data_IF_359554200096
#
_entry.id   IF_359554200096
#
_cell.length_a   1.000
_cell.length_b   1.000
_cell.length_c   1.000
_cell.angle_alpha   90.00
_cell.angle_beta   90.00
_cell.angle_gamma   90.00
#
_symmetry.space_group_name_H-M   'P 1'
#
loop_
_entity.id
_entity.type
_entity.pdbx_description
1 polymer ?
#
# COMPACT_ATOMS: atom_id res chain seq x y z
N UNK A 1 -22.57 8.01 20.78
CA UNK A 1 -20.95 8.52 21.57
C UNK A 1 -20.23 8.55 20.85
N UNK A 2 -18.66 9.33 21.58
CA UNK A 2 -17.76 9.69 20.28
C UNK A 2 -16.35 9.05 20.91
N UNK A 3 -15.72 7.68 20.03
CA UNK A 3 -15.08 7.07 20.27
C UNK A 3 -13.33 7.68 19.56
N UNK A 4 -12.17 6.75 20.27
CA UNK A 4 -11.24 7.46 19.88
C UNK A 4 -10.60 5.95 19.34
N UNK A 5 -10.51 5.92 17.87
CA UNK A 5 -9.47 4.65 17.17
C UNK A 5 -8.09 4.76 17.15
N UNK A 6 -7.45 3.92 17.34
CA UNK A 6 -5.81 3.90 17.25
C UNK A 6 -5.25 3.13 16.08
N UNK A 7 -4.35 3.11 15.56
CA UNK A 7 -4.04 1.82 14.50
C UNK A 7 -2.16 1.85 14.85
N UNK A 8 -2.16 0.56 15.49
CA UNK A 8 -0.72 0.01 15.18
C UNK A 8 -0.40 -0.54 14.33
N UNK A 9 1.06 -0.18 13.86
CA UNK A 9 2.07 -0.24 12.79
C UNK A 9 3.57 -1.29 13.24
N UNK A 10 3.74 -1.69 12.44
CA UNK A 10 4.46 -2.90 12.64
C UNK A 10 6.05 -3.37 11.80
N UNK A 11 7.13 -2.73 11.72
CA UNK A 11 7.81 -2.98 10.55
C UNK A 11 8.67 -4.26 10.72
N UNK A 12 8.69 -5.38 10.18
CA UNK A 12 9.60 -6.38 10.60
C UNK A 12 11.15 -5.97 9.85
N UNK A 13 11.32 -5.39 9.15
CA UNK A 13 12.75 -4.82 8.56
C UNK A 13 13.46 -3.91 9.87
N UNK A 14 12.66 -3.27 10.27
CA UNK A 14 13.18 -2.28 11.13
C UNK A 14 14.78 -2.27 11.74
N UNK A 15 15.70 -3.72 12.20
CA UNK A 15 16.89 -3.86 12.18
C UNK A 15 17.87 -3.41 11.24
N UNK A 16 16.93 -4.24 10.08
CA UNK A 16 17.63 -3.58 8.37
C UNK A 16 17.68 -2.89 8.14
N UNK A 17 16.98 -1.84 7.95
CA UNK A 17 16.54 -0.31 7.72
C UNK A 17 17.84 0.35 8.66
N UNK A 18 17.78 0.34 9.76
CA UNK A 18 18.80 0.52 10.87
C UNK A 18 20.03 0.66 10.70
N UNK A 19 20.45 -0.69 9.96
CA UNK A 19 21.89 -1.17 10.23
C UNK A 19 22.52 -0.62 8.28
N UNK A 20 21.52 -0.37 7.45
CA UNK A 20 21.50 0.25 6.05
C UNK A 20 21.41 1.82 6.32
N UNK A 21 20.81 2.60 6.87
CA UNK A 21 21.66 3.55 7.74
C UNK A 21 22.57 3.79 8.48
N UNK A 22 22.85 3.15 9.23
CA UNK A 22 24.43 3.12 10.03
C UNK A 22 25.37 3.07 8.97
N UNK A 23 25.18 2.00 7.88
CA UNK A 23 26.04 1.97 6.75
C UNK A 23 26.11 3.03 5.66
N UNK A 24 24.85 3.34 5.72
CA UNK A 24 25.25 4.49 4.19
C UNK A 24 25.73 6.02 4.88
N UNK A 25 25.40 5.81 5.82
CA UNK A 25 25.38 7.62 7.07
C UNK A 25 27.05 7.93 7.55
N UNK A 26 27.72 6.10 8.16
CA UNK A 26 29.13 5.80 9.00
C UNK A 26 28.77 7.04 10.19
N UNK A 27 26.97 6.34 10.90
CA UNK A 27 26.87 6.39 12.30
C UNK A 27 27.24 5.60 13.20
N UNK A 28 27.86 6.12 14.00
CA UNK A 28 28.57 5.54 15.09
C UNK A 28 27.42 4.95 16.72
N UNK A 29 27.42 3.66 16.52
CA UNK A 29 26.03 3.02 17.54
C UNK A 29 26.87 3.53 18.98
N UNK A 30 27.83 3.90 19.20
CA UNK A 30 28.17 4.53 20.62
C UNK A 30 28.01 5.93 20.83
N UNK A 31 27.85 6.77 19.63
CA UNK A 31 27.25 8.16 20.06
C UNK A 31 26.03 8.19 20.71
N UNK A 32 26.20 9.42 21.37
CA UNK A 32 24.82 9.48 21.93
C UNK A 32 23.75 10.32 21.31
N UNK A 33 24.14 10.57 20.15
CA UNK A 33 22.60 10.90 19.06
C UNK A 33 22.45 10.04 18.15
N UNK A 34 22.74 8.99 17.93
CA UNK A 34 22.69 7.61 17.75
C UNK A 34 21.37 7.52 17.69
N UNK A 35 20.57 7.29 18.36
CA UNK A 35 18.89 7.02 18.67
C UNK A 35 18.16 8.21 18.19
N UNK A 36 18.64 9.19 17.86
CA UNK A 36 18.07 10.79 17.38
C UNK A 36 18.40 10.64 16.05
N UNK A 37 19.37 10.28 15.70
CA UNK A 37 19.72 10.22 14.06
C UNK A 37 19.20 9.32 13.50
N UNK A 38 19.00 7.76 13.69
CA UNK A 38 17.91 6.73 13.34
C UNK A 38 16.20 7.39 13.33
N UNK A 39 15.82 7.92 14.20
CA UNK A 39 14.96 8.70 14.77
C UNK A 39 14.10 9.55 13.42
N UNK A 40 15.73 10.13 13.18
CA UNK A 40 14.81 11.22 11.76
C UNK A 40 14.96 10.63 10.48
N UNK A 41 15.37 9.45 10.53
CA UNK A 41 14.85 8.40 8.72
C UNK A 41 14.11 7.99 9.16
N UNK A 42 13.61 6.98 10.35
CA UNK A 42 12.80 6.21 10.54
C UNK A 42 12.05 6.30 11.64
N UNK A 43 10.87 7.12 11.73
CA UNK A 43 9.86 7.68 12.44
C UNK A 43 8.53 6.93 12.24
N UNK A 44 7.87 7.68 13.22
CA UNK A 44 6.53 7.64 13.24
C UNK A 44 5.95 7.08 11.93
N UNK A 45 5.91 8.28 11.31
CA UNK A 45 5.27 8.60 9.25
C UNK A 45 5.79 7.33 8.43
N UNK A 46 7.51 7.39 8.93
CA UNK A 46 7.69 6.25 7.88
C UNK A 46 7.41 4.71 8.22
N UNK A 47 7.14 4.34 9.50
CA UNK A 47 6.63 2.88 9.90
C UNK A 47 5.03 2.95 9.38
N UNK A 48 4.30 4.12 9.49
CA UNK A 48 2.96 3.99 9.43
C UNK A 48 2.93 3.84 7.51
N UNK A 49 3.88 4.28 6.86
CA UNK A 49 3.70 4.69 5.33
C UNK A 49 4.23 3.25 4.56
N UNK A 50 5.09 1.97 5.77
CA UNK A 50 5.86 1.26 5.37
C UNK A 50 5.59 0.08 5.99
N UNK A 51 5.18 -0.08 7.27
CA UNK A 51 5.10 -1.34 8.04
C UNK A 51 3.31 -1.91 8.10
N UNK A 52 3.27 -2.88 8.28
CA UNK A 52 2.01 -4.12 8.74
C UNK A 52 1.31 -3.18 9.55
N UNK A 53 0.04 -3.04 9.35
CA UNK A 53 -1.15 -2.50 10.56
C UNK A 53 -1.07 -3.75 11.29
N UNK A 54 -1.29 -3.62 12.27
CA UNK A 54 -1.02 -5.02 12.96
C UNK A 54 -2.10 -5.02 14.01
N UNK A 55 -2.76 -3.88 14.72
CA UNK A 55 -3.98 -3.97 15.82
C UNK A 55 -4.51 -2.45 15.48
N UNK A 56 -5.72 -2.56 15.98
CA UNK A 56 -6.70 -1.23 15.83
C UNK A 56 -7.39 -1.14 17.18
N UNK A 57 -6.94 -0.29 18.17
CA UNK A 57 -7.36 -0.22 19.55
C UNK A 57 -8.86 0.84 19.26
N UNK A 58 -9.94 0.44 19.69
CA UNK A 58 -11.03 1.53 19.89
C UNK A 58 -11.31 1.98 21.45
N UNK A 59 -11.13 3.13 22.11
CA UNK A 59 -11.34 3.46 22.85
C UNK A 59 -12.50 4.34 23.21
N UNK A 60 -13.05 3.84 24.36
CA UNK A 60 -14.61 4.68 24.71
C UNK A 60 -14.29 5.35 26.28
N UNK A 61 -13.77 6.86 25.78
CA UNK A 61 -13.25 8.27 26.97
C UNK A 61 -14.15 8.04 27.54
N UNK A 62 -15.76 7.46 27.88
CA UNK A 62 -16.29 7.89 29.29
C UNK A 62 -16.75 6.95 29.84
N UNK A 63 -16.53 5.56 29.11
CA UNK A 63 -16.39 4.06 30.21
C UNK A 63 -14.90 3.95 30.28
N UNK A 64 -14.09 4.24 29.60
CA UNK A 64 -12.69 3.39 30.01
C UNK A 64 -12.11 2.35 28.98
N UNK A 65 -13.34 1.73 28.41
CA UNK A 65 -13.07 0.70 27.89
C UNK A 65 -12.70 0.84 26.29
N UNK A 66 -11.70 -0.59 26.26
CA UNK A 66 -11.37 -0.56 25.03
C UNK A 66 -11.63 -1.47 24.31
N UNK A 67 -11.62 -2.06 22.90
CA UNK A 67 -11.82 -2.84 22.62
C UNK A 67 -11.00 -2.87 21.57
N UNK A 68 -10.36 -3.96 21.35
CA UNK A 68 -8.57 -4.05 20.54
C UNK A 68 -8.91 -5.42 19.44
N UNK A 69 -9.13 -5.45 17.91
CA UNK A 69 -8.86 -6.04 16.92
C UNK A 69 -7.26 -6.17 16.59
N UNK A 70 -7.03 -7.59 16.34
CA UNK A 70 -5.64 -8.34 16.12
C UNK A 70 -5.49 -8.55 14.79
N UNK A 71 -4.76 -8.38 13.93
CA UNK A 71 -4.28 -9.04 12.83
C UNK A 71 -3.64 -10.41 13.09
N UNK A 72 -4.85 -11.68 12.32
CA UNK A 72 -4.62 -12.85 12.72
C UNK A 72 -3.36 -13.32 12.11
N UNK A 73 -2.22 -14.14 12.44
CA UNK A 73 -1.69 -14.84 11.08
C UNK A 73 -1.90 -15.82 9.70
N UNK A 74 -3.11 -15.85 10.43
CA UNK A 74 -3.92 -17.00 9.20
C UNK A 74 -4.64 -16.25 8.65
N UNK A 75 -5.07 -14.58 8.57
CA UNK A 75 -5.52 -13.35 7.92
C UNK A 75 -4.89 -13.32 6.36
N UNK A 76 -5.59 -13.63 5.40
CA UNK A 76 -5.33 -13.30 3.53
C UNK A 76 -4.25 -12.06 3.52
N UNK A 77 -4.71 -10.87 4.92
CA UNK A 77 -3.87 -10.07 4.35
C UNK A 77 -2.48 -9.70 5.27
N UNK A 78 -1.91 -11.01 5.99
CA UNK A 78 -1.20 -11.13 7.21
C UNK A 78 0.11 -11.53 5.73
N UNK A 79 1.46 -10.84 5.51
CA UNK A 79 2.16 -11.28 5.14
C UNK A 79 2.87 -12.61 5.42
N UNK A 80 3.49 -13.53 4.16
CA UNK A 80 4.36 -14.53 4.76
C UNK A 80 5.14 -14.85 6.28
N UNK A 81 6.00 -13.65 6.40
CA UNK A 81 6.64 -13.98 7.50
C UNK A 81 5.89 -13.01 8.53
N UNK A 82 4.47 -12.51 8.43
CA UNK A 82 3.76 -12.51 10.51
C UNK A 82 3.01 -13.81 10.70
N UNK A 83 3.67 -14.28 11.58
CA UNK A 83 3.80 -15.53 12.05
C UNK A 83 3.54 -14.97 13.43
N UNK A 84 3.05 -16.84 14.15
CA UNK A 84 2.75 -16.60 15.51
C UNK A 84 3.85 -15.49 16.56
N UNK A 85 4.99 -15.43 15.97
CA UNK A 85 6.02 -14.98 16.89
C UNK A 85 5.73 -13.50 17.47
N UNK A 86 5.53 -12.82 15.73
CA UNK A 86 5.57 -11.95 15.47
C UNK A 86 3.69 -10.70 15.96
N UNK A 87 3.04 -11.62 15.69
CA UNK A 87 1.62 -11.71 16.79
C UNK A 87 1.89 -11.50 18.31
N UNK A 88 2.73 -12.64 18.86
CA UNK A 88 3.02 -12.28 20.18
C UNK A 88 3.97 -10.95 20.19
N UNK A 89 4.73 -10.46 19.89
CA UNK A 89 5.45 -9.73 19.82
C UNK A 89 4.22 -8.24 19.62
N UNK A 90 3.42 -7.86 18.91
CA UNK A 90 2.50 -7.36 19.33
C UNK A 90 1.60 -7.16 19.88
N UNK A 91 0.79 -8.34 20.75
CA UNK A 91 -0.11 -8.55 21.81
C UNK A 91 0.89 -7.98 23.08
N UNK A 92 2.20 -8.33 23.36
CA UNK A 92 3.29 -7.49 23.95
C UNK A 92 3.31 -6.09 23.98
N UNK A 93 3.74 -5.62 22.77
CA UNK A 93 3.56 -4.19 22.58
C UNK A 93 2.10 -3.15 22.73
N UNK A 94 0.77 -3.61 22.39
CA UNK A 94 -0.18 -4.07 22.90
C UNK A 94 -0.38 -3.54 24.51
N UNK A 95 -0.09 -4.61 25.13
CA UNK A 95 0.00 -4.58 26.39
C UNK A 95 0.86 -3.30 27.19
N UNK A 96 2.12 -2.97 26.82
CA UNK A 96 2.43 -1.95 26.65
C UNK A 96 2.01 -0.35 26.35
N UNK A 97 1.31 -0.26 25.54
CA UNK A 97 0.85 0.92 25.53
C UNK A 97 -0.58 1.47 25.67
N UNK A 98 -1.01 0.55 26.19
CA UNK A 98 -2.46 0.00 26.95
C UNK A 98 -1.91 0.47 28.72
N UNK A 99 -1.95 1.47 29.21
CA UNK A 99 -1.84 1.88 30.74
C UNK A 99 -3.12 2.49 31.39
N UNK A 100 -3.09 1.34 32.29
CA UNK A 100 -4.10 1.43 33.32
C UNK A 100 -3.83 2.64 34.41
N UNK A 101 -4.79 3.35 35.18
CA UNK A 101 -4.30 4.36 36.43
C UNK A 101 -5.18 3.46 37.78
N UNK A 102 -4.90 4.41 38.01
CA UNK A 102 -5.02 3.87 39.79
C UNK A 102 -6.67 4.87 40.20
N UNK A 103 -7.16 5.47 39.40
CA UNK A 103 -8.41 6.12 39.17
C UNK A 103 -9.28 5.10 38.39
N UNK A 104 -9.40 4.21 38.16
CA UNK A 104 -10.20 3.67 36.61
C UNK A 104 -9.95 3.59 35.18
N UNK A 105 -9.72 4.56 35.23
CA UNK A 105 -9.17 5.03 33.99
C UNK A 105 -8.03 4.56 32.96
N UNK A 106 -8.14 3.97 32.05
CA UNK A 106 -6.94 3.67 30.83
C UNK A 106 -6.60 5.06 29.81
N UNK A 107 -5.05 4.54 29.79
CA UNK A 107 -4.55 5.82 28.65
C UNK A 107 -3.62 4.53 27.66
N UNK A 108 -4.18 5.54 26.36
CA UNK A 108 -2.81 4.36 25.37
C UNK A 108 -1.68 5.87 25.56
N UNK A 109 -0.46 4.99 25.60
CA UNK A 109 0.46 5.51 25.61
C UNK A 109 1.24 5.22 23.95
N UNK A 110 2.36 6.31 23.47
CA UNK A 110 3.42 5.96 22.33
C UNK A 110 3.51 4.44 22.26
N UNK A 111 4.29 3.78 21.81
CA UNK A 111 4.70 2.91 21.48
C UNK A 111 6.63 2.23 22.30
N UNK A 112 6.55 1.54 23.38
CA UNK A 112 7.64 1.12 23.18
C UNK A 112 9.19 0.92 22.72
N UNK A 113 8.67 -0.20 21.65
CA UNK A 113 9.71 -0.45 20.69
C UNK A 113 9.62 0.07 19.31
N UNK A 114 10.69 0.61 18.75
CA UNK A 114 11.00 1.33 17.81
C UNK A 114 10.57 0.38 16.79
N UNK A 115 9.69 -0.52 16.56
CA UNK A 115 9.43 -1.32 15.25
C UNK A 115 8.04 -0.67 15.03
N UNK A 116 7.52 -0.17 16.47
CA UNK A 116 6.12 -0.09 15.97
C UNK A 116 5.84 1.35 15.95
N UNK A 117 4.92 2.16 15.36
CA UNK A 117 4.18 3.18 15.72
C UNK A 117 2.77 3.40 15.85
N UNK A 118 2.02 3.90 16.55
CA UNK A 118 1.30 4.28 16.95
C UNK A 118 0.16 5.63 16.34
N UNK A 119 -0.71 5.62 15.66
CA UNK A 119 -1.61 6.92 15.01
C UNK A 119 -2.14 7.99 15.66
N UNK A 120 -2.32 9.13 15.42
CA UNK A 120 -3.13 9.56 16.47
C UNK A 120 -4.44 9.46 16.30
N UNK A 121 -5.19 9.78 17.73
CA UNK A 121 -6.74 9.30 17.87
C UNK A 121 -7.01 10.07 17.01
N UNK A 122 -7.93 8.77 16.06
CA UNK A 122 -9.16 9.40 15.16
C UNK A 122 -9.94 9.32 15.82
N UNK A 123 -10.88 10.74 16.60
CA UNK A 123 -12.26 10.63 17.05
C UNK A 123 -13.28 10.92 15.84
N UNK A 124 -14.27 10.29 15.91
CA UNK A 124 -15.49 9.45 15.38
C UNK A 124 -16.69 8.98 16.02
N UNK A 125 -18.11 9.45 15.45
CA UNK A 125 -19.48 9.28 16.29
C UNK A 125 -19.45 7.19 15.84
N UNK A 126 -19.89 6.60 16.77
CA UNK A 126 -20.54 5.31 16.76
C UNK A 126 -21.90 4.96 18.12
N UNK A 127 -22.69 4.15 17.70
CA UNK A 127 -23.63 3.74 18.66
C UNK A 127 -23.21 2.85 19.40
N UNK A 128 -22.43 2.53 19.50
CA UNK A 128 -21.47 1.35 20.91
C UNK A 128 -20.02 1.04 20.51
N UNK A 129 -19.48 0.40 21.47
CA UNK A 129 -17.90 -0.01 20.79
C UNK A 129 -18.09 -1.25 20.41
N UNK A 130 -18.83 -1.94 19.89
CA UNK A 130 -18.64 -2.73 19.16
C UNK A 130 -19.11 -2.29 17.62
N UNK A 131 -20.10 -1.47 17.42
CA UNK A 131 -19.81 -0.81 16.15
C UNK A 131 -19.26 0.20 15.92
N UNK A 132 -18.52 0.48 16.47
CA UNK A 132 -16.94 1.31 16.20
C UNK A 132 -16.41 0.66 16.04
N UNK A 133 -15.64 -0.80 17.11
CA UNK A 133 -14.59 -1.73 16.30
C UNK A 133 -15.08 -2.22 14.69
N UNK A 134 -16.80 -1.88 14.53
CA UNK A 134 -16.71 -3.09 12.69
C UNK A 134 -16.74 -1.78 12.25
N UNK A 135 -16.94 -0.14 12.30
CA UNK A 135 -16.44 0.45 11.80
C UNK A 135 -15.64 0.80 10.92
N UNK A 136 -14.51 0.67 12.24
CA UNK A 136 -12.76 0.94 12.30
C UNK A 136 -12.23 0.03 11.34
N UNK A 137 -12.49 -1.23 11.37
CA UNK A 137 -12.72 -2.53 11.03
C UNK A 137 -12.70 -2.41 9.19
N UNK A 138 -14.07 -2.22 9.14
CA UNK A 138 -14.74 -1.78 7.76
C UNK A 138 -13.91 -0.33 7.25
N UNK A 139 -13.80 0.10 7.44
CA UNK A 139 -12.82 1.09 7.09
C UNK A 139 -11.78 0.90 6.54
N UNK A 140 -10.83 -0.03 6.89
CA UNK A 140 -10.19 -0.97 6.88
C UNK A 140 -10.00 -2.22 6.25
N UNK A 141 -11.25 -2.55 5.89
CA UNK A 141 -11.60 -3.70 5.39
C UNK A 141 -12.25 -3.86 4.35
N UNK A 142 -13.06 -2.64 3.92
CA UNK A 142 -13.93 -2.94 2.32
C UNK A 142 -13.06 -3.37 1.60
N UNK A 143 -13.06 -4.29 0.77
CA UNK A 143 -12.61 -4.24 -0.87
C UNK A 143 -13.13 -3.10 -1.43
N UNK A 144 -12.09 -2.43 -1.45
CA UNK A 144 -12.34 -1.26 -2.68
C UNK A 144 -12.20 -1.41 -4.27
N UNK A 145 -12.66 -0.37 -4.70
CA UNK A 145 -13.45 -0.34 -6.29
C UNK A 145 -12.31 0.53 -6.82
N UNK A 146 -10.95 -0.29 -7.45
CA UNK A 146 -10.01 0.03 -7.99
C UNK A 146 -10.35 0.29 -9.41
N UNK A 147 -9.51 1.72 -9.71
CA UNK A 147 -9.52 1.79 -10.88
C UNK A 147 -8.61 1.33 -11.95
N UNK A 148 -9.09 0.35 -12.86
CA UNK A 148 -8.07 -0.66 -13.64
C UNK A 148 -7.49 0.28 -15.17
N UNK A 149 -6.48 0.53 -15.65
CA UNK A 149 -6.74 0.55 -17.26
C UNK A 149 -5.16 -0.09 -17.90
N UNK A 150 -5.61 0.07 -18.90
CA UNK A 150 -3.85 -0.51 -19.77
C UNK A 150 -3.55 0.31 -20.66
N UNK A 151 -2.34 0.43 -20.68
CA UNK A 151 -1.65 1.14 -22.04
C UNK A 151 -1.60 0.20 -23.14
N UNK A 152 -2.04 -0.13 -24.12
CA UNK A 152 -1.94 -0.69 -25.35
C UNK A 152 -1.27 0.06 -26.46
N UNK A 153 -0.73 -0.76 -27.31
CA UNK A 153 0.41 -0.49 -28.36
C UNK A 153 -0.46 -1.01 -29.43
N UNK A 154 -0.42 -0.10 -30.64
CA UNK A 154 -0.66 -0.44 -32.27
C UNK A 154 0.45 -0.59 -32.96
N UNK A 155 0.91 -1.74 -33.17
CA UNK A 155 2.44 -2.28 -34.23
C UNK A 155 2.31 -1.21 -35.67
N UNK A 156 0.49 -1.42 -36.34
CA UNK A 156 0.80 -0.99 -37.69
C UNK A 156 -0.54 -0.36 -37.15
N UNK A 157 -0.28 1.06 -37.46
CA UNK A 157 -1.16 2.19 -37.57
C UNK A 157 -2.61 1.89 -38.52
N UNK A 158 -2.47 1.20 -39.39
CA UNK A 158 -3.44 0.62 -40.78
C UNK A 158 -4.06 -0.59 -40.22
N UNK A 159 -4.09 -1.10 -38.92
CA UNK A 159 -4.47 -1.98 -38.28
C UNK A 159 -4.98 -2.33 -37.25
N UNK A 160 -6.22 -2.20 -36.22
CA UNK A 160 -7.11 -2.21 -35.04
C UNK A 160 -6.22 -3.40 -34.02
N UNK A 161 -5.52 -4.11 -34.62
CA UNK A 161 -4.58 -5.12 -33.76
C UNK A 161 -3.63 -4.02 -32.65
N UNK A 162 -4.20 -4.12 -31.56
CA UNK A 162 -3.14 -3.80 -30.43
C UNK A 162 -3.24 -4.42 -28.97
N UNK A 163 -2.14 -4.77 -28.26
CA UNK A 163 -2.54 -5.30 -27.27
C UNK A 163 -1.78 -4.82 -26.11
N UNK A 164 -2.09 -5.00 -24.64
CA UNK A 164 -1.59 -4.14 -23.49
C UNK A 164 -0.46 -4.42 -23.80
N UNK A 165 0.63 -3.22 -23.01
CA UNK A 165 1.99 -3.13 -22.69
C UNK A 165 2.50 -2.75 -21.41
N UNK A 166 1.48 -2.31 -20.83
CA UNK A 166 1.55 -1.98 -19.03
C UNK A 166 -0.09 -2.25 -18.74
N UNK A 167 -0.25 -2.47 -17.53
CA UNK A 167 -1.68 -2.43 -16.59
C UNK A 167 -1.65 -1.50 -15.12
N UNK A 168 -1.91 -0.27 -15.72
CA UNK A 168 -1.88 0.23 -14.33
C UNK A 168 -3.04 -0.18 -13.21
N UNK A 169 -3.29 0.15 -11.89
CA UNK A 169 -4.76 0.78 -10.91
C UNK A 169 -4.07 1.75 -9.77
N UNK A 170 -5.08 2.11 -9.79
CA UNK A 170 -4.95 3.95 -9.50
C UNK A 170 -6.42 3.70 -7.86
N UNK A 171 -6.05 3.73 -6.71
CA UNK A 171 -6.65 3.56 -5.78
C UNK A 171 -7.19 5.29 -5.81
N UNK A 172 -8.01 6.03 -5.90
CA UNK A 172 -8.89 7.26 -5.89
C UNK A 172 -9.09 7.68 -4.27
N UNK A 173 -8.25 7.13 -3.24
CA UNK A 173 -8.54 7.49 -1.86
C UNK A 173 -7.22 8.02 -1.60
N UNK A 174 -6.40 7.04 -1.73
CA UNK A 174 -4.85 7.76 -1.17
C UNK A 174 -4.05 8.52 -2.34
N UNK A 175 -4.88 8.35 -3.41
CA UNK A 175 -4.01 8.42 -4.30
C UNK A 175 -3.19 7.94 -5.09
N UNK A 176 -2.89 6.90 -4.94
CA UNK A 176 -1.93 5.62 -4.94
C UNK A 176 -2.23 5.05 -6.70
N UNK A 177 -1.32 4.89 -7.43
CA UNK A 177 -0.75 4.32 -8.60
C UNK A 177 0.10 3.24 -8.65
N UNK A 178 -0.13 1.74 -9.31
CA UNK A 178 0.51 0.39 -8.88
C UNK A 178 0.67 0.11 -10.38
N UNK A 179 1.10 -0.25 -10.84
CA UNK A 179 1.13 -0.80 -12.54
C UNK A 179 2.21 -1.87 -12.55
N UNK A 180 2.29 -2.72 -13.80
CA UNK A 180 2.55 -3.88 -14.18
C UNK A 180 3.27 -3.39 -15.75
N UNK A 181 4.58 -3.50 -15.81
CA UNK A 181 5.17 -3.28 -17.33
C UNK A 181 5.52 -4.64 -17.88
N UNK A 182 4.93 -4.44 -19.44
CA UNK A 182 5.64 -6.11 -20.47
C UNK A 182 6.53 -5.06 -21.00
N UNK A 183 7.67 -4.73 -20.91
CA UNK A 183 9.17 -4.89 -21.43
C UNK A 183 10.03 -5.63 -21.50
N UNK A 184 9.59 -7.15 -21.22
CA UNK A 184 10.33 -8.50 -21.81
C UNK A 184 9.18 -9.24 -21.84
N UNK A 185 8.96 -10.34 -21.60
CA UNK A 185 8.31 -10.95 -22.66
C UNK A 185 6.57 -11.11 -22.14
N UNK A 186 6.04 -10.04 -23.49
CA UNK A 186 4.68 -10.04 -23.00
C UNK A 186 3.75 -11.01 -23.73
N UNK A 187 2.77 -11.68 -22.86
CA UNK A 187 2.12 -12.51 -23.19
C UNK A 187 0.84 -12.58 -23.62
N UNK A 188 0.63 -11.06 -24.51
CA UNK A 188 -0.38 -10.27 -24.78
C UNK A 188 -0.02 -10.11 -26.08
N UNK A 189 1.39 -10.05 -26.44
CA UNK A 189 1.97 -9.68 -28.05
C UNK A 189 1.91 -10.47 -28.83
N UNK A 190 1.49 -10.39 -30.17
CA UNK A 190 1.71 -11.44 -31.19
C UNK A 190 3.16 -11.64 -31.30
N UNK A 191 3.04 -12.76 -32.21
CA UNK A 191 4.49 -13.50 -32.32
C UNK A 191 5.09 -12.64 -33.41
N UNK A 192 4.51 -11.65 -34.13
CA UNK A 192 5.49 -10.52 -35.36
C UNK A 192 6.08 -9.35 -34.95
N UNK A 193 5.42 -9.18 -32.97
CA UNK A 193 6.08 -8.02 -32.17
C UNK A 193 7.86 -8.32 -31.98
N UNK A 194 8.30 -7.90 -33.18
CA UNK A 194 9.83 -7.42 -33.03
C UNK A 194 10.46 -6.75 -31.97
N UNK A 195 11.72 -6.88 -31.70
CA UNK A 195 12.31 -6.27 -31.12
C UNK A 195 12.56 -4.74 -31.25
N UNK A 196 12.62 -4.41 -33.04
CA UNK A 196 12.26 -2.75 -32.82
C UNK A 196 10.99 -2.15 -32.42
N UNK A 197 9.49 -2.97 -32.47
CA UNK A 197 8.69 -2.46 -32.06
C UNK A 197 8.76 -2.45 -30.33
N UNK A 198 9.48 -3.67 -29.65
CA UNK A 198 9.78 -3.81 -27.77
C UNK A 198 10.39 -2.40 -27.51
N UNK A 199 11.45 -1.80 -28.32
CA UNK A 199 12.17 -0.52 -27.75
C UNK A 199 11.69 0.42 -28.03
N UNK A 200 10.29 0.72 -29.06
CA UNK A 200 9.63 1.87 -28.90
C UNK A 200 8.92 1.78 -27.37
N UNK A 201 8.39 0.65 -27.35
CA UNK A 201 7.43 0.53 -26.17
C UNK A 201 8.22 0.80 -24.70
N UNK A 202 9.39 0.01 -25.05
CA UNK A 202 10.38 0.41 -23.95
C UNK A 202 10.18 2.10 -23.36
N UNK A 203 10.73 2.57 -24.84
CA UNK A 203 11.21 3.97 -24.20
C UNK A 203 9.78 4.84 -24.13
N UNK A 204 8.56 4.32 -24.38
CA UNK A 204 7.10 5.20 -24.04
C UNK A 204 6.84 5.24 -22.41
N UNK A 205 6.64 3.63 -22.21
CA UNK A 205 6.53 3.29 -20.55
C UNK A 205 7.93 4.13 -19.79
N UNK A 206 9.11 4.31 -20.25
CA UNK A 206 9.95 5.29 -19.57
C UNK A 206 9.57 6.23 -19.62
N UNK A 207 9.02 6.63 -20.57
CA UNK A 207 8.41 8.61 -20.51
C UNK A 207 7.13 8.57 -19.78
N UNK A 208 6.54 7.30 -19.62
CA UNK A 208 5.15 7.56 -18.95
C UNK A 208 5.45 7.49 -17.13
N UNK A 209 6.34 6.70 -16.91
CA UNK A 209 7.55 6.51 -15.94
C UNK A 209 7.57 7.58 -14.81
N UNK A 210 8.66 8.11 -16.22
CA UNK A 210 8.90 9.74 -15.18
C UNK A 210 7.92 10.85 -15.66
N UNK A 211 7.32 11.16 -16.23
CA UNK A 211 6.24 11.91 -16.15
C UNK A 211 5.08 11.60 -14.81
N UNK A 212 4.89 10.19 -14.53
CA UNK A 212 4.25 9.89 -13.17
C UNK A 212 5.19 10.63 -12.13
N UNK A 213 6.07 10.00 -11.90
CA UNK A 213 6.98 11.05 -11.02
C UNK A 213 7.35 12.04 -10.53
N UNK A 214 7.59 12.86 -11.83
CA UNK A 214 7.87 14.65 -12.22
C UNK A 214 5.66 14.87 -11.61
N UNK A 215 4.91 14.06 -11.85
CA UNK A 215 3.69 14.43 -11.68
C UNK A 215 3.17 14.82 -9.88
N UNK A 216 3.78 14.01 -9.21
CA UNK A 216 3.52 13.88 -7.95
C UNK A 216 4.37 15.22 -7.16
N UNK A 217 5.35 15.90 -7.96
CA UNK A 217 5.55 16.73 -7.16
C UNK A 217 5.13 18.61 -7.74
N UNK A 218 4.43 18.18 -8.87
CA UNK A 218 3.98 19.27 -9.81
C UNK A 218 2.60 19.94 -9.25
N UNK A 219 2.79 21.39 -9.02
CA UNK A 219 1.58 22.43 -8.81
C UNK A 219 0.46 22.13 -9.88
N UNK A 220 0.81 21.88 -10.77
CA UNK A 220 -0.33 21.57 -12.09
C UNK A 220 -0.09 20.37 -12.85
N UNK A 221 -0.69 19.09 -12.14
CA UNK A 221 -0.27 17.71 -12.63
C UNK A 221 -0.76 18.34 -14.38
N UNK A 222 -0.06 17.48 -15.15
CA UNK A 222 -0.69 17.19 -16.24
C UNK A 222 -0.32 15.44 -16.98
N UNK A 223 -1.47 15.33 -17.09
CA UNK A 223 -1.74 13.75 -16.97
C UNK A 223 -0.95 12.96 -17.52
N UNK A 224 0.06 12.08 -17.33
CA UNK A 224 0.86 11.46 -17.99
C UNK A 224 0.13 10.86 -19.03
N UNK A 225 -0.57 10.40 -19.35
CA UNK A 225 -1.54 9.52 -20.25
C UNK A 225 -2.13 10.57 -21.24
N UNK A 226 -2.51 12.14 -21.00
CA UNK A 226 -2.96 12.42 -21.82
C UNK A 226 -2.26 12.62 -23.10
N UNK A 227 -1.07 12.72 -23.55
CA UNK A 227 -0.41 12.50 -25.16
C UNK A 227 0.15 11.23 -25.23
N UNK A 228 -0.45 10.08 -25.51
CA UNK A 228 0.50 9.09 -25.50
C UNK A 228 0.98 8.69 -26.64
N UNK A 229 0.78 9.65 -28.02
CA UNK A 229 0.67 9.56 -29.23
C UNK A 229 -0.26 8.20 -30.11
N UNK A 230 0.72 8.13 -31.70
CA UNK A 230 -0.80 7.83 -32.27
C UNK A 230 -0.54 5.91 -32.28
N UNK A 231 0.60 5.25 -31.66
CA UNK A 231 0.90 3.91 -31.50
C UNK A 231 0.42 3.74 -30.25
N UNK A 232 -0.29 4.35 -29.52
CA UNK A 232 -0.57 4.35 -28.09
C UNK A 232 -1.46 4.84 -27.32
N UNK A 233 -2.31 3.95 -26.18
CA UNK A 233 -3.53 4.56 -26.23
C UNK A 233 -3.81 3.42 -24.79
N UNK A 234 -4.28 4.58 -23.96
CA UNK A 234 -4.98 4.26 -22.97
C UNK A 234 -6.83 3.58 -22.91
N UNK A 235 -6.56 2.33 -22.57
CA UNK A 235 -8.19 1.37 -22.51
C UNK A 235 -8.31 1.42 -21.17
N UNK A 236 -9.63 1.59 -20.95
CA UNK A 236 -10.17 1.02 -19.42
C UNK A 236 -10.43 -0.69 -19.50
N UNK A 237 -10.40 -0.80 -18.05
CA UNK A 237 -10.73 -1.94 -17.73
C UNK A 237 -11.62 -1.86 -16.81
N UNK A 238 -12.40 -3.05 -16.47
CA UNK A 238 -13.18 -3.30 -15.28
C UNK A 238 -12.74 -2.83 -14.20
N UNK A 239 -13.40 -1.83 -13.47
CA UNK A 239 -13.13 -1.68 -12.36
C UNK A 239 -13.04 -3.30 -11.00
N UNK A 240 -12.17 -3.47 -10.45
CA UNK A 240 -12.04 -4.44 -9.78
C UNK A 240 -12.11 -4.08 -7.94
N UNK A 241 -12.88 -5.03 -7.62
CA UNK A 241 -12.94 -5.15 -5.86
C UNK A 241 -11.83 -5.78 -5.71
N UNK A 242 -10.82 -5.07 -4.14
CA UNK A 242 -10.21 -5.96 -4.08
C UNK A 242 -9.54 -5.45 -2.98
N UNK A 243 -8.77 -6.01 -1.81
CA UNK A 243 -8.19 -5.45 -0.69
C UNK A 243 -6.86 -4.82 -0.73
N UNK A 244 -6.14 -4.08 -1.93
CA UNK A 244 -5.51 -3.03 -1.48
C UNK A 244 -4.79 -3.03 -3.37
N UNK A 245 -4.29 -1.85 -3.04
CA UNK A 245 -3.74 -1.86 -5.07
C UNK A 245 -2.71 -2.97 -5.69
N UNK A 246 -2.14 -4.02 -4.83
CA UNK A 246 -1.30 -4.70 -5.44
C UNK A 246 -2.16 -5.80 -5.43
N UNK A 247 -3.22 -6.29 -4.55
CA UNK A 247 -4.18 -7.10 -5.22
C UNK A 247 -5.11 -6.79 -5.90
N UNK A 248 -5.57 -6.02 -6.19
CA UNK A 248 -6.25 -5.02 -7.60
C UNK A 248 -5.50 -5.59 -8.93
N UNK A 249 -4.10 -5.22 -8.93
CA UNK A 249 -3.08 -5.41 -9.83
C UNK A 249 -3.27 -6.68 -10.51
N UNK A 250 -2.66 -7.47 -9.20
CA UNK A 250 -3.04 -9.45 -9.68
C UNK A 250 -4.48 -9.88 -9.95
N UNK A 251 -5.43 -9.47 -9.53
CA UNK A 251 -6.56 -10.05 -10.16
C UNK A 251 -6.95 -9.41 -11.78
N UNK A 252 -6.54 -7.58 -11.43
CA UNK A 252 -6.56 -7.23 -13.00
C UNK A 252 -5.99 -8.07 -14.22
N UNK A 253 -4.37 -8.54 -13.84
CA UNK A 253 -3.80 -8.94 -14.45
C UNK A 253 -4.27 -10.58 -15.01
N UNK A 254 -4.59 -11.06 -14.16
CA UNK A 254 -5.55 -12.71 -14.23
C UNK A 254 -6.85 -12.52 -14.71
N UNK A 255 -7.25 -11.96 -14.97
CA UNK A 255 -8.93 -11.38 -15.52
C UNK A 255 -8.54 -10.73 -17.03
N UNK A 256 -7.75 -9.79 -16.72
CA UNK A 256 -7.08 -9.72 -18.60
C UNK A 256 -5.98 -10.67 -19.15
N UNK A 257 -5.37 -11.57 -18.77
CA UNK A 257 -4.99 -12.96 -19.23
C UNK A 257 -6.20 -13.95 -19.86
N UNK A 258 -7.29 -14.03 -18.96
CA UNK A 258 -7.97 -15.33 -19.63
C UNK A 258 -9.06 -14.58 -20.41
N UNK A 259 -9.22 -13.41 -20.53
CA UNK A 259 -10.45 -12.68 -21.33
C UNK A 259 -9.32 -12.68 -22.81
N UNK A 260 -8.21 -12.59 -22.62
CA UNK A 260 -7.22 -12.30 -24.29
C UNK A 260 -6.93 -13.83 -24.66
N UNK A 261 -7.06 -14.82 -23.34
CA UNK A 261 -6.81 -16.08 -24.30
C UNK A 261 -8.07 -16.61 -24.56
N UNK A 262 -9.18 -16.10 -24.18
CA UNK A 262 -10.86 -16.45 -24.72
C UNK A 262 -10.49 -15.80 -26.18
N UNK A 263 -10.08 -14.40 -26.78
CA UNK A 263 -10.05 -13.57 -27.54
C UNK A 263 -8.91 -14.44 -28.67
N UNK A 264 -8.18 -15.59 -28.70
CA UNK A 264 -7.23 -15.54 -29.29
C UNK A 264 -7.70 -17.26 -29.55
N UNK A 265 -8.22 -17.63 -28.63
CA UNK A 265 -9.06 -19.23 -29.12
C UNK A 265 -9.74 -18.92 -30.03
#
# INVERSE_FOLDING_TARGET
MAFRAYELYYLDSYDEEVDDLVTMYDYDEDDYSFDDDIRWHIDDDYIIENGLRVAILIHDPDTHEIDCALLQPDNPRAPDWYGVEEMANVMAEVQRIMVAHDDYTVSIVPPQDPAFALTAPRVFPAEDLTAATVMMLGDSQDNAWYSAFCIEFTPNLKSDESFPVAVFVYDPRDNCLVSKSFTGINPFAPETFNRRQRRIVERKLDEIFAAIDSSKTATHPVSPFANLGPQFRASRLPSVEAVGPDHALLQTLERLLAWWQEQAA
#
